data_IF_450018275145
#
_entry.id   IF_450018275145
#
_cell.length_a   1.000
_cell.length_b   1.000
_cell.length_c   1.000
_cell.angle_alpha   90.00
_cell.angle_beta   90.00
_cell.angle_gamma   90.00
#
_symmetry.space_group_name_H-M   'P 1'
#
loop_
_entity.id
_entity.type
_entity.pdbx_description
1 polymer ?
#
# COMPACT_ATOMS: atom_id res chain seq x y z
N UNK A 1 -7.91 12.94 -3.47
CA UNK A 1 -7.84 11.19 -3.03
C UNK A 1 -6.68 11.08 -1.64
N UNK A 2 -7.10 11.10 -0.45
CA UNK A 2 -6.78 10.51 0.78
C UNK A 2 -6.16 9.01 0.39
N UNK A 3 -4.93 8.97 0.54
CA UNK A 3 -4.07 7.80 0.95
C UNK A 3 -4.81 6.90 2.11
N UNK A 4 -5.49 7.80 3.46
CA UNK A 4 -5.80 7.09 4.25
C UNK A 4 -7.14 6.46 3.92
N UNK A 5 -8.04 7.26 3.29
CA UNK A 5 -9.29 7.03 2.60
C UNK A 5 -9.53 5.30 1.97
N UNK A 6 -8.32 5.51 1.08
CA UNK A 6 -8.40 4.55 0.12
C UNK A 6 -7.98 3.08 1.04
N UNK A 7 -7.15 3.36 2.07
CA UNK A 7 -6.99 2.04 2.77
C UNK A 7 -8.15 1.73 3.78
N UNK A 8 -8.75 2.98 4.56
CA UNK A 8 -10.22 2.60 4.73
C UNK A 8 -11.13 1.77 4.16
N UNK A 9 -11.52 2.23 3.08
CA UNK A 9 -12.23 1.52 1.94
C UNK A 9 -11.79 0.40 1.67
N UNK A 10 -10.16 -0.07 1.46
CA UNK A 10 -10.04 -1.45 1.19
C UNK A 10 -10.22 -2.31 2.82
N UNK A 11 -10.05 -1.57 3.43
CA UNK A 11 -10.06 -2.76 4.50
C UNK A 11 -11.63 -3.24 4.84
N UNK A 12 -12.92 -2.09 4.18
CA UNK A 12 -14.37 -2.50 4.52
C UNK A 12 -14.24 -3.40 4.23
N UNK A 13 -13.89 -3.18 2.47
CA UNK A 13 -14.39 -4.39 1.16
C UNK A 13 -13.93 -5.95 2.24
N UNK A 14 -12.32 -5.83 2.29
CA UNK A 14 -11.57 -7.08 3.24
C UNK A 14 -12.35 -7.91 4.53
N UNK A 15 -13.25 -6.76 5.16
CA UNK A 15 -13.78 -7.19 6.05
C UNK A 15 -15.43 -7.67 5.82
N UNK A 16 -15.97 -7.08 4.86
CA UNK A 16 -17.53 -7.94 3.92
C UNK A 16 -17.17 -8.94 3.71
N UNK A 17 -16.24 -9.18 2.78
CA UNK A 17 -16.13 -10.28 1.85
C UNK A 17 -15.74 -11.82 2.81
N UNK A 18 -14.77 -11.56 3.97
CA UNK A 18 -14.03 -12.29 4.80
C UNK A 18 -15.45 -13.07 5.37
N UNK A 19 -16.17 -11.85 6.35
CA UNK A 19 -17.93 -12.10 7.10
C UNK A 19 -18.70 -12.78 5.72
N UNK A 20 -18.60 -13.07 4.73
CA UNK A 20 -19.51 -13.34 3.65
C UNK A 20 -18.71 -14.76 3.32
N UNK A 21 -17.09 -15.00 3.68
CA UNK A 21 -17.05 -16.29 3.58
C UNK A 21 -17.39 -17.08 4.68
N UNK A 22 -17.11 -16.80 5.87
CA UNK A 22 -17.34 -17.65 6.93
C UNK A 22 -19.10 -17.76 7.45
N UNK A 23 -19.93 -16.78 6.92
CA UNK A 23 -21.36 -17.44 6.62
C UNK A 23 -20.92 -18.50 5.88
N UNK A 24 -20.93 -18.89 4.39
CA UNK A 24 -20.77 -20.08 3.75
C UNK A 24 -20.15 -20.76 4.12
N UNK A 25 -19.43 -21.16 4.90
CA UNK A 25 -18.44 -21.63 5.74
C UNK A 25 -19.26 -22.80 6.71
N UNK A 26 -19.96 -21.99 7.70
CA UNK A 26 -20.90 -22.05 8.50
C UNK A 26 -21.87 -23.21 8.34
N UNK A 27 -22.80 -22.12 6.74
CA UNK A 27 -24.03 -22.86 6.40
C UNK A 27 -23.28 -24.13 5.31
N UNK A 28 -22.21 -24.52 5.12
CA UNK A 28 -21.61 -25.65 4.30
C UNK A 28 -21.82 -26.94 5.88
N UNK A 29 -20.84 -26.88 6.71
CA UNK A 29 -20.45 -27.29 8.25
C UNK A 29 -21.90 -27.88 8.29
N UNK A 30 -23.09 -26.76 8.35
CA UNK A 30 -24.20 -26.86 8.86
C UNK A 30 -25.22 -28.12 7.78
N UNK A 31 -25.02 -28.15 6.78
CA UNK A 31 -25.08 -29.06 5.66
C UNK A 31 -24.65 -30.54 5.31
N UNK A 32 -23.33 -30.50 5.56
CA UNK A 32 -22.51 -31.91 5.74
C UNK A 32 -23.05 -32.39 6.65
N UNK A 33 -23.74 -32.09 7.31
CA UNK A 33 -24.15 -33.64 8.78
C UNK A 33 -25.50 -34.19 7.36
N UNK A 34 -26.34 -33.83 6.51
CA UNK A 34 -27.37 -33.96 6.44
C UNK A 34 -27.04 -34.99 4.73
N UNK A 35 -26.13 -34.42 4.25
CA UNK A 35 -25.98 -34.81 2.79
C UNK A 35 -24.89 -34.81 1.97
N UNK A 36 -23.80 -35.95 1.50
CA UNK A 36 -23.23 -35.71 0.63
C UNK A 36 -22.86 -35.36 -0.59
N UNK A 37 -22.37 -33.88 -0.91
CA UNK A 37 -22.43 -33.67 -2.41
C UNK A 37 -22.04 -31.93 -2.15
N UNK A 38 -21.27 -31.63 -3.35
CA UNK A 38 -20.00 -30.95 -3.84
C UNK A 38 -19.67 -29.22 -3.65
N UNK A 39 -20.12 -28.91 -1.86
CA UNK A 39 -20.03 -27.69 -1.57
C UNK A 39 -18.49 -26.81 -0.90
N UNK A 40 -17.70 -28.26 -0.90
CA UNK A 40 -16.40 -27.88 -0.35
C UNK A 40 -15.30 -26.98 -1.83
N UNK A 41 -15.70 -27.65 -2.49
CA UNK A 41 -15.09 -27.40 -3.98
C UNK A 41 -15.40 -26.02 -4.13
N UNK A 42 -16.87 -25.84 -4.26
CA UNK A 42 -16.89 -24.35 -4.77
C UNK A 42 -16.85 -23.05 -3.45
N UNK A 43 -16.35 -23.03 -2.32
CA UNK A 43 -16.03 -22.64 -1.64
C UNK A 43 -14.23 -22.47 -1.39
N UNK A 44 -13.93 -23.80 -1.91
CA UNK A 44 -11.94 -23.62 -2.20
C UNK A 44 -11.76 -22.37 -3.52
N UNK A 45 -12.71 -22.79 -4.45
CA UNK A 45 -12.48 -21.36 -5.45
C UNK A 45 -13.11 -20.03 -5.32
N UNK A 46 -14.19 -20.36 -4.32
CA UNK A 46 -14.02 -18.62 -4.09
C UNK A 46 -12.98 -18.20 -2.78
N UNK A 47 -12.40 -18.94 -2.17
CA UNK A 47 -11.12 -18.65 -1.42
C UNK A 47 -10.40 -18.27 -2.39
N UNK A 48 -10.26 -18.86 -3.46
CA UNK A 48 -8.72 -18.98 -4.49
C UNK A 48 -9.01 -17.05 -4.97
N UNK A 49 -10.05 -17.33 -5.49
CA UNK A 49 -10.58 -16.17 -5.74
C UNK A 49 -9.92 -14.69 -4.54
N UNK A 50 -10.82 -15.10 -3.45
CA UNK A 50 -10.35 -13.75 -2.43
C UNK A 50 -9.05 -13.73 -2.47
N UNK A 51 -8.15 -14.85 -2.16
CA UNK A 51 -6.71 -14.85 -1.94
C UNK A 51 -6.09 -13.93 -3.33
N UNK A 52 -6.60 -14.14 -4.29
CA UNK A 52 -6.23 -13.18 -5.59
C UNK A 52 -6.20 -11.77 -5.26
N UNK A 53 -7.31 -11.78 -5.09
CA UNK A 53 -8.11 -10.42 -4.42
C UNK A 53 -7.03 -9.53 -3.36
N UNK A 54 -6.94 -10.41 -2.86
CA UNK A 54 -5.96 -9.86 -1.32
C UNK A 54 -4.63 -9.37 -1.41
N UNK A 55 -3.83 -10.73 -2.41
CA UNK A 55 -2.80 -9.89 -3.20
C UNK A 55 -2.59 -9.21 -3.84
N UNK A 56 -3.47 -8.59 -4.65
CA UNK A 56 -3.65 -7.51 -5.58
C UNK A 56 -3.92 -6.24 -4.95
N UNK A 57 -4.60 -6.36 -4.00
CA UNK A 57 -5.26 -5.31 -2.86
C UNK A 57 -3.79 -4.47 -2.12
N UNK A 58 -3.19 -5.81 -2.06
CA UNK A 58 -1.63 -5.31 -1.13
C UNK A 58 -0.49 -4.94 -2.44
N UNK A 59 -0.41 -5.49 -3.42
CA UNK A 59 0.35 -4.93 -4.50
C UNK A 59 0.11 -3.28 -4.54
N UNK A 60 -1.20 -2.88 -4.82
CA UNK A 60 -1.91 -1.46 -5.00
C UNK A 60 -1.16 -0.71 -3.69
N UNK A 61 -1.33 -1.08 -2.77
CA UNK A 61 -1.09 -0.17 -1.62
C UNK A 61 1.03 -0.10 -1.48
N UNK A 62 1.28 -1.09 -1.71
CA UNK A 62 2.46 -0.99 -1.66
C UNK A 62 3.05 -0.21 -2.66
N UNK A 63 2.30 -0.48 -4.44
CA UNK A 63 2.56 1.14 -4.86
C UNK A 63 2.06 2.53 -4.33
N UNK A 64 1.24 2.84 -4.01
CA UNK A 64 1.02 3.83 -3.05
C UNK A 64 1.74 4.55 -2.18
N UNK A 65 2.53 3.16 -1.03
CA UNK A 65 3.61 3.50 -0.54
C UNK A 65 4.79 4.35 -1.21
N UNK A 66 4.94 3.69 -2.25
CA UNK A 66 6.78 4.00 -2.92
C UNK A 66 6.35 5.10 -3.41
N UNK A 67 5.38 5.55 -4.06
CA UNK A 67 4.53 7.02 -3.87
C UNK A 67 4.88 7.91 -3.52
N UNK A 68 4.59 7.50 -1.90
CA UNK A 68 4.45 8.61 -0.80
C UNK A 68 5.82 9.09 -0.69
N UNK A 69 6.74 7.80 -0.76
CA UNK A 69 8.17 8.11 -0.20
C UNK A 69 8.93 8.87 -1.45
N UNK A 70 8.51 8.89 -2.68
CA UNK A 70 9.32 9.79 -3.54
C UNK A 70 8.45 10.98 -3.36
N UNK A 71 7.40 11.35 -3.23
CA UNK A 71 6.61 12.81 -2.11
C UNK A 71 7.40 13.03 -1.00
N UNK A 72 7.78 12.32 -0.40
CA UNK A 72 8.61 13.03 0.53
C UNK A 72 10.16 13.13 0.22
N UNK A 73 10.65 12.81 -0.25
CA UNK A 73 11.91 13.04 -0.87
C UNK A 73 11.63 14.43 -2.08
N UNK A 74 10.84 14.56 -2.65
CA UNK A 74 10.50 15.68 -3.74
C UNK A 74 10.55 16.76 -2.46
N UNK A 75 9.67 17.38 -1.36
CA UNK A 75 9.31 17.83 -0.60
C UNK A 75 10.47 18.33 0.56
N UNK A 76 11.32 17.39 0.79
CA UNK A 76 12.58 17.14 1.59
C UNK A 76 13.54 18.04 0.96
N UNK A 77 13.66 17.95 -0.78
CA UNK A 77 14.67 18.41 -1.79
C UNK A 77 13.78 20.24 -1.59
N UNK A 78 12.92 20.16 -1.72
CA UNK A 78 12.47 21.71 -1.82
C UNK A 78 12.34 22.45 -0.62
N UNK A 79 12.57 21.83 0.45
CA UNK A 79 12.78 22.41 1.91
C UNK A 79 14.38 22.73 1.64
N UNK A 80 14.76 21.61 1.70
CA UNK A 80 16.83 21.77 1.79
C UNK A 80 16.93 23.12 0.53
N UNK A 81 16.68 23.18 -0.32
CA UNK A 81 16.68 24.45 -1.85
C UNK A 81 15.95 25.85 -0.95
N UNK A 82 14.58 25.70 -0.67
CA UNK A 82 14.37 26.66 0.41
C UNK A 82 15.25 27.21 1.39
N UNK A 83 15.71 26.72 2.01
CA UNK A 83 16.77 26.42 3.10
C UNK A 83 18.07 27.51 2.64
N UNK A 84 18.63 26.64 1.67
CA UNK A 84 20.01 28.11 0.76
C UNK A 84 19.96 29.13 0.72
N UNK A 85 18.67 28.95 -0.25
CA UNK A 85 17.79 30.27 -1.01
C UNK A 85 17.94 31.62 0.38
N UNK A 86 17.20 30.91 1.22
CA UNK A 86 16.89 32.02 2.39
C UNK A 86 18.26 32.27 3.17
N UNK A 87 19.26 31.69 3.05
CA UNK A 87 20.85 32.10 3.18
C UNK A 87 21.49 32.69 2.64
N UNK A 88 20.52 32.56 1.09
CA UNK A 88 21.30 34.19 -0.05
C UNK A 88 22.34 32.92 -0.47
N UNK A 89 22.81 31.66 -0.69
CA UNK A 89 23.52 30.92 -1.05
C UNK A 89 22.29 30.61 -3.13
N UNK A 90 22.61 31.08 -4.08
CA UNK A 90 21.68 30.97 -5.31
C UNK A 90 21.82 29.56 -5.86
N UNK A 91 20.97 29.03 -6.66
CA UNK A 91 20.83 27.79 -6.92
C UNK A 91 21.63 27.85 -8.14
N UNK A 92 22.93 26.79 -8.08
CA UNK A 92 23.39 26.62 -9.85
C UNK A 92 22.70 25.51 -10.49
N UNK A 93 22.67 26.27 -11.67
CA UNK A 93 21.54 24.47 -12.63
C UNK A 93 22.69 23.22 -12.48
N UNK A 94 22.00 22.51 -12.44
CA UNK A 94 22.80 21.03 -12.39
C UNK A 94 23.64 20.49 -11.37
N UNK A 95 23.31 21.40 -9.51
CA UNK A 95 23.95 20.88 -8.66
C UNK A 95 23.15 19.52 -8.49
N UNK A 96 24.57 18.29 -7.89
CA UNK A 96 24.13 17.33 -7.16
C UNK A 96 24.44 17.06 -5.73
N UNK A 97 23.62 16.95 -5.27
CA UNK A 97 23.60 16.95 -3.48
C UNK A 97 25.00 16.18 -3.21
N UNK A 98 25.85 15.01 -4.02
CA UNK A 98 26.83 14.82 -4.00
C UNK A 98 27.71 15.25 -4.05
N UNK A 99 27.77 16.70 -4.98
CA UNK A 99 29.05 17.42 -4.90
C UNK A 99 29.01 18.52 -3.58
N UNK A 100 28.15 18.62 -3.00
CA UNK A 100 28.03 19.37 -1.73
C UNK A 100 28.09 18.95 0.17
N UNK A 101 28.03 17.45 -0.16
CA UNK A 101 28.30 16.53 0.80
C UNK A 101 29.78 16.47 1.28
N UNK A 102 30.99 16.74 0.35
CA UNK A 102 32.14 16.94 0.59
C UNK A 102 33.04 17.65 1.07
N UNK A 103 32.53 19.00 0.91
CA UNK A 103 32.90 20.08 1.56
C UNK A 103 33.12 20.38 3.23
N UNK A 104 32.59 19.59 4.02
CA UNK A 104 32.74 19.40 5.64
C UNK A 104 33.36 18.54 6.31
N UNK A 105 34.41 18.09 5.69
CA UNK A 105 35.39 17.32 6.22
C UNK A 105 37.08 17.74 5.62
N UNK A 106 37.33 18.76 6.08
CA UNK A 106 38.82 19.31 5.79
C UNK A 106 38.98 20.80 6.42
N UNK A 107 38.84 21.41 7.69
CA UNK A 107 39.40 22.68 7.87
C UNK A 107 39.62 22.61 9.21
#
# INVERSE_FOLDING_TARGET
MSVISDIQALSDIFTSKMQGFELQLQSAMVKQSNSEGPIINEIADNFIAFKKFVISALEKMREKVCIFESKIDYLENCSRKNCLLIHGIPETKGERIENVLFVNHLQ
#
